data_IF_561440084360
#
_entry.id   IF_561440084360
#
_cell.length_a   1.000
_cell.length_b   1.000
_cell.length_c   1.000
_cell.angle_alpha   90.00
_cell.angle_beta   90.00
_cell.angle_gamma   90.00
#
_symmetry.space_group_name_H-M   'P 1'
#
loop_
_entity.id
_entity.type
_entity.pdbx_description
1 polymer ?
#
# COMPACT_ATOMS: atom_id res chain seq x y z
N UNK A 1 21.64 0.91 -1.31
CA UNK A 1 22.40 0.30 0.20
C UNK A 1 23.48 -0.99 -0.53
N UNK A 2 24.41 -0.84 0.51
CA UNK A 2 25.78 -1.67 0.06
C UNK A 2 25.65 -2.87 1.22
N UNK A 3 26.21 -3.74 0.73
CA UNK A 3 26.39 -5.20 1.76
C UNK A 3 27.69 -5.57 1.55
N UNK A 4 28.53 -6.13 2.75
CA UNK A 4 29.30 -6.73 1.99
C UNK A 4 29.26 -8.59 2.34
N UNK A 5 29.58 -9.04 1.62
CA UNK A 5 29.20 -10.55 1.52
C UNK A 5 30.47 -10.94 1.35
N UNK A 6 30.50 -12.47 1.82
CA UNK A 6 31.94 -13.52 2.23
C UNK A 6 31.68 -14.62 1.60
N UNK A 7 32.21 -15.51 0.60
CA UNK A 7 31.94 -16.94 0.45
C UNK A 7 33.24 -17.57 1.27
N UNK A 8 32.67 -18.39 2.27
CA UNK A 8 34.01 -19.35 2.77
C UNK A 8 34.37 -20.52 1.92
N UNK A 9 35.70 -20.63 2.14
CA UNK A 9 36.00 -21.76 1.05
C UNK A 9 37.69 -22.21 1.84
N UNK A 10 38.53 -23.17 1.86
CA UNK A 10 38.90 -23.99 2.46
C UNK A 10 40.32 -22.50 2.45
N UNK A 11 40.62 -22.50 3.72
CA UNK A 11 41.63 -21.42 4.22
C UNK A 11 41.43 -20.51 4.16
N UNK A 12 40.33 -19.97 4.45
CA UNK A 12 39.41 -18.62 4.34
C UNK A 12 38.07 -18.05 3.78
N UNK A 13 38.09 -16.68 4.10
CA UNK A 13 36.76 -15.90 3.18
C UNK A 13 36.94 -15.58 2.16
N UNK A 14 36.72 -15.24 1.54
CA UNK A 14 36.52 -14.14 0.20
C UNK A 14 35.97 -13.20 0.06
N UNK A 15 35.95 -12.24 0.33
CA UNK A 15 34.91 -10.81 0.41
C UNK A 15 34.49 -10.55 -1.15
N UNK A 16 33.34 -10.10 -0.81
CA UNK A 16 32.89 -9.22 -2.32
C UNK A 16 31.58 -8.46 -1.55
N UNK A 17 31.53 -7.19 -2.29
CA UNK A 17 30.71 -6.09 -1.99
C UNK A 17 29.02 -6.23 -3.09
N UNK A 18 28.24 -5.96 -2.86
CA UNK A 18 27.05 -6.04 -3.14
C UNK A 18 26.49 -4.39 -3.15
N UNK A 19 25.99 -4.11 -4.14
CA UNK A 19 25.20 -2.87 -4.09
C UNK A 19 23.77 -2.86 -4.94
N UNK A 20 22.78 -2.20 -4.46
CA UNK A 20 21.55 -2.46 -4.69
C UNK A 20 21.28 -0.96 -4.97
N UNK A 21 20.95 -0.78 -6.36
CA UNK A 21 20.26 1.17 -6.56
C UNK A 21 19.32 1.24 -7.15
N UNK A 22 18.89 1.95 -6.42
CA UNK A 22 17.62 2.39 -7.22
C UNK A 22 17.47 3.61 -8.27
N UNK A 23 16.92 4.03 -9.65
CA UNK A 23 17.53 5.36 -10.15
C UNK A 23 16.22 5.68 -10.64
N UNK A 24 15.75 6.91 -10.98
CA UNK A 24 14.20 7.40 -11.05
C UNK A 24 14.37 8.97 -11.98
N UNK A 25 13.73 9.44 -12.20
CA UNK A 25 13.73 10.68 -12.69
C UNK A 25 12.69 11.63 -12.15
N UNK A 26 11.89 11.03 -11.05
CA UNK A 26 11.08 11.72 -9.75
C UNK A 26 9.74 12.49 -10.34
N UNK A 27 9.57 12.26 -11.79
CA UNK A 27 8.96 12.25 -12.88
C UNK A 27 7.72 11.03 -12.75
N UNK A 28 7.98 9.60 -13.58
CA UNK A 28 7.45 8.92 -13.81
C UNK A 28 8.16 7.60 -14.31
N UNK A 29 9.40 7.89 -14.57
CA UNK A 29 10.89 6.62 -15.04
C UNK A 29 11.28 6.35 -13.60
N UNK A 30 11.59 4.75 -13.73
CA UNK A 30 12.36 3.94 -12.58
C UNK A 30 13.00 2.88 -13.06
N UNK A 31 14.02 2.55 -12.59
CA UNK A 31 15.07 1.44 -12.56
C UNK A 31 15.39 0.87 -11.43
N UNK A 32 15.69 -0.29 -11.18
CA UNK A 32 16.12 -1.00 -9.76
C UNK A 32 17.42 -1.97 -10.76
N UNK A 33 18.55 -1.65 -10.02
CA UNK A 33 19.73 -2.76 -10.99
C UNK A 33 20.48 -2.92 -9.22
N UNK A 34 21.00 -4.02 -9.80
CA UNK A 34 21.79 -4.91 -8.60
C UNK A 34 23.31 -5.30 -8.97
N UNK A 35 24.59 -4.64 -8.39
CA UNK A 35 25.58 -4.55 -8.90
C UNK A 35 26.67 -5.99 -8.06
N UNK A 36 27.69 -6.98 -7.91
CA UNK A 36 28.74 -7.36 -7.34
C UNK A 36 29.18 -7.34 -7.92
N UNK A 37 30.77 -6.67 -6.83
CA UNK A 37 32.14 -6.44 -7.28
C UNK A 37 32.99 -7.35 -6.17
N UNK A 38 34.53 -6.94 -6.30
CA UNK A 38 35.22 -7.25 -5.46
C UNK A 38 35.47 -5.52 -4.43
N UNK A 39 35.53 -4.91 -5.63
CA UNK A 39 35.68 -3.49 -4.76
C UNK A 39 33.90 -2.43 -4.67
N UNK A 40 33.92 -1.93 -4.34
CA UNK A 40 32.61 -0.71 -3.71
C UNK A 40 32.27 -0.13 -4.78
N UNK A 41 33.14 0.68 -5.64
CA UNK A 41 32.72 1.28 -6.69
C UNK A 41 32.46 0.90 -7.78
N UNK A 42 33.02 0.24 -7.79
CA UNK A 42 32.90 -1.32 -9.59
C UNK A 42 31.54 -1.75 -8.77
N UNK A 43 30.96 -2.46 -7.82
CA UNK A 43 29.51 -2.91 -7.64
C UNK A 43 28.48 -2.16 -7.62
N UNK A 44 28.77 -0.50 -7.41
CA UNK A 44 28.17 0.40 -7.63
C UNK A 44 27.64 0.94 -9.09
N UNK A 45 28.35 1.09 -9.92
CA UNK A 45 28.64 1.21 -11.42
C UNK A 45 27.61 -0.04 -11.89
N UNK A 46 28.60 -0.96 -11.53
CA UNK A 46 27.70 -2.40 -12.40
C UNK A 46 26.37 -2.28 -11.90
N UNK A 47 25.56 -2.14 -11.14
CA UNK A 47 24.60 -1.55 -10.77
C UNK A 47 23.84 -0.84 -11.03
N UNK A 48 24.22 0.41 -11.22
CA UNK A 48 23.99 1.77 -11.90
C UNK A 48 23.74 1.17 -13.63
N UNK A 49 24.45 0.54 -14.37
CA UNK A 49 24.68 -0.03 -15.59
C UNK A 49 23.34 -1.06 -15.43
N UNK A 50 22.96 -1.82 -15.02
CA UNK A 50 22.30 -3.07 -14.79
C UNK A 50 20.44 -1.85 -13.97
N UNK A 51 20.39 -0.87 -13.61
CA UNK A 51 19.14 -0.40 -13.20
C UNK A 51 18.88 0.51 -14.61
N UNK A 52 19.77 1.33 -15.42
CA UNK A 52 19.72 1.95 -16.42
C UNK A 52 18.75 0.67 -17.39
N UNK A 53 19.56 -0.11 -18.09
CA UNK A 53 18.66 -1.31 -18.77
C UNK A 53 17.72 -1.62 -18.38
N UNK A 54 17.01 -1.42 -17.29
CA UNK A 54 15.62 -1.95 -16.21
C UNK A 54 14.92 -0.90 -16.59
N UNK A 55 14.85 0.33 -16.94
CA UNK A 55 14.11 1.58 -16.79
C UNK A 55 12.48 1.11 -17.20
N UNK A 56 11.62 1.01 -16.62
CA UNK A 56 10.14 1.56 -16.82
C UNK A 56 9.40 2.63 -16.80
N UNK A 57 8.21 2.66 -17.04
CA UNK A 57 7.51 3.96 -16.92
C UNK A 57 6.48 4.05 -15.71
N UNK A 58 6.08 4.33 -14.72
CA UNK A 58 5.21 4.10 -13.80
C UNK A 58 3.94 4.60 -14.24
N UNK A 59 2.67 4.01 -14.15
CA UNK A 59 0.93 4.83 -14.39
C UNK A 59 1.26 5.54 -12.66
N UNK A 60 0.72 6.82 -13.30
CA UNK A 60 0.37 7.37 -11.83
C UNK A 60 -0.58 8.43 -12.20
N UNK A 61 -1.85 8.62 -11.46
CA UNK A 61 -2.89 9.43 -11.25
C UNK A 61 -2.52 10.92 -10.09
N UNK A 62 -2.27 12.06 -11.01
CA UNK A 62 -1.97 13.18 -10.59
C UNK A 62 -0.60 12.98 -9.36
N UNK A 63 -0.73 13.12 -7.89
CA UNK A 63 0.62 12.65 -6.97
C UNK A 63 0.53 11.03 -6.64
N UNK A 64 -0.45 10.58 -7.00
CA UNK A 64 -0.75 9.03 -6.21
C UNK A 64 -0.94 7.71 -7.19
N UNK A 65 -0.90 6.60 -7.06
CA UNK A 65 -1.01 5.63 -7.70
C UNK A 65 -2.46 5.24 -8.25
N UNK A 66 -2.51 4.99 -9.57
CA UNK A 66 -3.90 4.43 -9.75
C UNK A 66 -5.01 3.67 -9.22
N UNK A 67 -4.76 2.62 -8.65
CA UNK A 67 -5.56 1.80 -8.05
C UNK A 67 -4.46 1.20 -6.89
N UNK A 68 -5.40 0.00 -5.89
CA UNK A 68 -4.39 -1.01 -4.82
C UNK A 68 -3.94 -1.69 -5.90
N UNK A 69 -3.01 -2.50 -5.41
CA UNK A 69 -2.06 -3.25 -5.67
C UNK A 69 -0.78 -4.02 -4.52
N UNK A 70 -1.10 -5.81 -4.69
CA UNK A 70 -0.56 -6.10 -3.81
C UNK A 70 0.73 -6.80 -4.88
N UNK A 71 1.97 -5.98 -5.04
CA UNK A 71 3.54 -6.91 -5.50
C UNK A 71 3.68 -7.67 -4.62
N UNK A 72 4.28 -9.05 -5.86
CA UNK A 72 5.06 -10.20 -5.41
C UNK A 72 6.39 -10.42 -6.18
N UNK A 73 6.83 -11.11 -5.26
CA UNK A 73 8.40 -11.28 -5.89
C UNK A 73 9.02 -12.60 -4.63
N UNK A 74 9.14 -13.84 -5.12
CA UNK A 74 9.27 -14.50 -4.15
C UNK A 74 8.41 -14.45 -3.17
N UNK A 75 9.00 -14.98 -2.07
CA UNK A 75 8.29 -14.91 -0.76
C UNK A 75 7.88 -13.59 -0.29
N UNK A 76 7.95 -12.55 -0.82
CA UNK A 76 8.36 -11.00 -0.63
C UNK A 76 6.86 -10.18 -1.16
N UNK A 77 6.02 -9.41 -0.60
CA UNK A 77 4.78 -8.98 -0.74
C UNK A 77 4.75 -7.66 -0.21
N UNK A 78 3.89 -6.80 -1.32
CA UNK A 78 3.92 -5.40 -0.54
C UNK A 78 2.82 -4.82 -1.25
N UNK A 79 2.05 -4.37 -0.24
CA UNK A 79 0.81 -3.61 -0.66
C UNK A 79 0.87 -2.59 -1.07
N UNK A 80 0.34 -2.32 -1.87
CA UNK A 80 0.99 -0.62 -2.26
C UNK A 80 -0.73 -0.28 -2.50
N UNK A 81 -1.38 0.95 -1.84
CA UNK A 81 -2.89 1.72 -1.71
C UNK A 81 -2.44 3.44 -1.90
N UNK A 82 -3.33 4.10 -2.97
CA UNK A 82 -3.50 5.22 -3.22
C UNK A 82 -3.68 5.89 -1.69
N UNK A 83 -3.05 7.20 -1.48
CA UNK A 83 -3.71 8.30 -0.79
C UNK A 83 -3.97 9.55 -0.93
N UNK A 84 -4.91 10.10 -0.67
CA UNK A 84 -5.39 11.39 -0.50
C UNK A 84 -4.22 12.84 -0.87
N UNK A 85 -3.92 13.72 -1.30
CA UNK A 85 -3.30 14.34 -1.10
C UNK A 85 -2.80 15.15 0.01
N UNK A 86 -1.90 15.68 0.40
CA UNK A 86 -0.92 15.43 1.62
C UNK A 86 -0.97 14.71 3.00
N UNK A 87 -1.29 13.00 2.08
CA UNK A 87 -1.15 12.04 3.30
C UNK A 87 1.09 11.59 2.75
N UNK A 88 1.26 12.13 1.99
CA UNK A 88 3.24 12.09 2.11
C UNK A 88 3.23 10.44 1.69
N UNK A 89 4.54 9.97 1.43
CA UNK A 89 5.15 8.87 1.35
C UNK A 89 5.10 7.90 2.63
N UNK A 90 3.91 7.04 2.79
CA UNK A 90 4.46 6.16 4.37
C UNK A 90 4.65 4.57 3.92
N UNK A 91 5.60 4.33 3.86
CA UNK A 91 6.67 3.37 3.65
C UNK A 91 7.77 2.61 4.13
N UNK A 92 8.24 1.64 4.05
CA UNK A 92 9.41 1.11 4.64
C UNK A 92 10.68 1.56 4.08
N UNK A 93 11.91 1.83 4.12
CA UNK A 93 12.88 2.84 3.68
C UNK A 93 13.37 2.24 2.33
N UNK A 94 13.46 1.00 1.71
CA UNK A 94 13.76 0.83 0.15
C UNK A 94 12.65 1.03 -0.42
N UNK A 95 11.11 0.61 0.08
CA UNK A 95 10.60 0.93 -0.81
C UNK A 95 9.92 2.27 -0.69
N UNK A 96 10.05 2.95 0.07
CA UNK A 96 10.29 4.87 0.14
C UNK A 96 11.11 5.41 -1.08
N UNK A 97 12.06 4.53 -0.63
CA UNK A 97 12.90 5.06 -2.01
C UNK A 97 12.53 5.13 -3.20
N UNK A 98 11.95 3.70 -3.68
CA UNK A 98 11.42 3.52 -4.84
C UNK A 98 10.41 4.75 -5.61
N UNK A 99 9.31 4.45 -4.41
CA UNK A 99 8.29 5.51 -4.19
C UNK A 99 8.66 7.05 -4.69
N UNK A 100 9.53 7.53 -3.82
CA UNK A 100 10.31 8.95 -3.79
C UNK A 100 10.69 9.26 -5.30
N UNK A 101 11.73 8.42 -5.95
CA UNK A 101 12.51 8.41 -7.39
C UNK A 101 11.47 7.61 -8.34
N UNK A 102 10.04 7.31 -7.96
CA UNK A 102 9.12 7.20 -9.09
C UNK A 102 8.01 8.79 -9.52
N UNK A 103 8.54 9.37 -8.38
CA UNK A 103 7.84 11.13 -8.20
C UNK A 103 6.22 10.99 -7.75
N UNK A 104 6.36 9.28 -6.86
CA UNK A 104 5.10 9.54 -6.22
C UNK A 104 4.97 10.14 -4.66
N UNK A 105 3.93 10.99 -4.68
CA UNK A 105 3.84 11.96 -3.24
C UNK A 105 3.38 11.40 -2.00
N UNK A 106 1.84 10.92 -2.39
CA UNK A 106 1.09 10.59 -1.53
C UNK A 106 0.50 8.73 -1.95
N UNK A 107 0.90 8.30 -0.66
CA UNK A 107 1.05 6.59 -1.14
C UNK A 107 0.75 6.07 0.77
N UNK A 108 0.43 4.53 0.80
CA UNK A 108 0.44 3.81 1.59
C UNK A 108 0.73 2.78 1.45
N UNK A 109 1.79 2.29 2.06
CA UNK A 109 2.56 1.10 1.50
C UNK A 109 3.02 -0.08 2.69
N UNK A 110 2.45 -0.87 2.61
CA UNK A 110 3.06 -1.90 3.62
C UNK A 110 3.64 -3.45 3.11
N UNK A 111 4.62 -3.80 3.74
CA UNK A 111 5.88 -5.24 3.48
C UNK A 111 4.88 -5.84 4.11
N UNK A 112 4.68 -7.39 3.13
CA UNK A 112 3.76 -8.16 3.91
C UNK A 112 4.59 -9.65 3.50
N UNK A 113 5.23 -10.41 4.94
CA UNK A 113 6.60 -11.56 3.92
C UNK A 113 7.52 -11.13 4.61
N UNK A 114 8.51 -11.58 3.58
CA UNK A 114 9.98 -11.39 3.77
C UNK A 114 10.49 -10.38 3.12
N UNK A 115 11.44 -9.70 4.42
CA UNK A 115 12.05 -8.37 4.60
C UNK A 115 13.18 -8.45 3.73
N UNK A 116 13.51 -9.29 2.97
CA UNK A 116 14.60 -9.03 2.72
C UNK A 116 14.84 -7.93 1.07
N UNK A 117 15.74 -6.85 1.43
CA UNK A 117 15.53 -5.63 0.52
C UNK A 117 15.59 -6.07 -0.92
N UNK A 118 16.39 -6.78 -1.29
CA UNK A 118 16.10 -7.41 -2.93
C UNK A 118 14.98 -7.39 -3.49
N UNK A 119 14.54 -8.99 -2.57
CA UNK A 119 13.20 -9.56 -3.05
C UNK A 119 11.83 -8.09 -2.80
N UNK A 120 12.11 -7.42 -1.69
CA UNK A 120 11.07 -6.25 -1.82
C UNK A 120 10.83 -5.44 -2.56
N UNK A 121 12.27 -4.85 -3.07
CA UNK A 121 12.36 -4.00 -4.43
C UNK A 121 11.70 -4.59 -5.47
N UNK A 122 12.15 -5.96 -5.78
CA UNK A 122 11.35 -6.76 -6.74
C UNK A 122 9.98 -6.94 -6.78
N UNK A 123 9.62 -6.71 -5.47
CA UNK A 123 7.88 -6.88 -5.25
C UNK A 123 7.11 -5.85 -5.43
N UNK A 124 7.75 -4.89 -5.08
CA UNK A 124 7.83 -3.09 -5.46
C UNK A 124 7.68 -2.87 -6.51
N UNK A 125 8.62 -3.17 -7.64
CA UNK A 125 8.81 -3.17 -9.16
C UNK A 125 7.72 -3.95 -9.76
N UNK A 126 7.24 -5.21 -9.64
CA UNK A 126 6.27 -5.75 -10.15
C UNK A 126 4.99 -5.71 -10.06
N UNK A 127 4.54 -4.52 -8.70
CA UNK A 127 3.47 -4.40 -8.15
C UNK A 127 3.03 -2.69 -9.04
N UNK A 128 4.02 -1.59 -8.93
CA UNK A 128 3.98 -0.57 -10.20
C UNK A 128 4.33 -0.80 -11.50
N UNK A 129 4.73 -2.20 -12.17
CA UNK A 129 4.52 -2.52 -13.27
C UNK A 129 2.99 -3.06 -13.68
N UNK A 130 2.13 -3.76 -12.77
CA UNK A 130 1.07 -4.28 -12.64
C UNK A 130 -0.08 -3.16 -12.63
N UNK A 131 0.46 -2.20 -12.37
CA UNK A 131 -0.87 -0.84 -12.34
C UNK A 131 -1.53 -0.73 -14.29
N UNK A 132 -2.41 -0.33 -14.08
CA UNK A 132 -3.32 -0.05 -15.68
C UNK A 132 -3.32 1.54 -15.75
N UNK A 133 -3.46 1.55 -16.69
CA UNK A 133 -3.87 3.13 -16.41
C UNK A 133 -5.30 3.11 -16.90
N UNK A 134 -5.84 4.59 -16.14
CA UNK A 134 -7.79 4.43 -16.23
C UNK A 134 -7.94 4.65 -17.60
N UNK A 135 -7.47 5.39 -18.07
CA UNK A 135 -7.76 5.48 -19.94
C UNK A 135 -7.96 4.10 -20.54
N UNK A 136 -7.00 3.44 -20.44
CA UNK A 136 -6.44 1.85 -21.18
C UNK A 136 -8.42 1.34 -20.76
N UNK A 137 -8.27 0.81 -19.22
CA UNK A 137 -9.16 0.33 -18.72
C UNK A 137 -10.86 0.78 -18.93
N UNK A 138 -11.02 2.62 -19.13
CA UNK A 138 -12.20 2.88 -19.76
C UNK A 138 -12.73 2.67 -21.06
N UNK A 139 -11.60 2.41 -21.85
CA UNK A 139 -11.16 2.30 -23.42
C UNK A 139 -11.94 0.60 -23.72
N UNK A 140 -11.40 -0.14 -22.62
CA UNK A 140 -11.80 -1.74 -22.72
C UNK A 140 -13.17 -2.01 -22.38
N UNK A 141 -13.60 -1.27 -21.34
CA UNK A 141 -14.74 -1.05 -20.54
C UNK A 141 -15.53 -0.61 -22.00
N UNK A 142 -15.61 0.76 -22.54
CA UNK A 142 -16.58 1.20 -23.06
C UNK A 142 -17.41 2.51 -22.07
N UNK A 143 -16.52 2.64 -20.99
CA UNK A 143 -16.69 3.77 -19.87
C UNK A 143 -16.10 5.09 -20.34
N UNK A 144 -16.37 5.89 -19.45
CA UNK A 144 -15.93 7.17 -19.06
C UNK A 144 -14.64 7.05 -18.30
N UNK A 145 -13.75 7.81 -18.40
CA UNK A 145 -12.84 7.62 -17.37
C UNK A 145 -13.59 8.01 -15.86
N UNK A 146 -13.90 8.87 -16.06
CA UNK A 146 -14.59 9.28 -14.41
C UNK A 146 -15.27 8.28 -13.83
N UNK A 147 -16.01 6.96 -14.72
CA UNK A 147 -17.28 6.50 -14.05
C UNK A 147 -16.39 4.99 -14.01
N UNK A 148 -15.16 5.23 -13.88
CA UNK A 148 -13.76 4.17 -13.62
C UNK A 148 -12.76 4.41 -12.33
N UNK A 149 -12.71 5.97 -12.40
CA UNK A 149 -12.16 6.37 -10.92
C UNK A 149 -12.75 6.36 -10.38
N UNK A 150 -14.09 7.06 -10.07
CA UNK A 150 -15.62 7.23 -9.52
C UNK A 150 -16.46 6.02 -9.53
N UNK A 151 -16.57 4.94 -9.48
CA UNK A 151 -17.71 4.01 -10.00
C UNK A 151 -18.53 4.86 -8.91
N UNK A 152 -19.41 5.21 -9.11
CA UNK A 152 -20.97 5.76 -8.63
C UNK A 152 -21.29 4.78 -7.16
N UNK A 153 -21.60 4.90 -6.52
CA UNK A 153 -21.78 4.25 -5.38
C UNK A 153 -23.24 3.80 -5.99
N UNK A 154 -23.75 2.28 -5.84
CA UNK A 154 -24.85 1.96 -6.19
C UNK A 154 -25.56 2.52 -5.34
N UNK A 155 -26.77 3.54 -5.53
CA UNK A 155 -28.08 3.83 -4.79
C UNK A 155 -28.24 2.52 -4.30
N UNK A 156 -28.11 2.12 -2.71
CA UNK A 156 -28.90 1.26 -2.33
C UNK A 156 -30.25 1.03 -2.93
N UNK A 157 -31.11 0.54 -3.86
CA UNK A 157 -32.39 1.02 -3.73
C UNK A 157 -32.71 0.33 -2.81
N UNK A 158 -33.70 1.28 -1.69
CA UNK A 158 -34.90 1.19 -0.62
C UNK A 158 -36.34 1.11 -1.68
N UNK A 159 -36.14 -0.79 -1.23
CA UNK A 159 -37.13 -0.91 -1.24
C UNK A 159 -38.51 -0.49 -0.69
N UNK A 160 -39.36 -0.19 -1.09
CA UNK A 160 -40.54 0.67 -0.67
C UNK A 160 -41.06 -0.08 0.26
N UNK A 161 -41.03 0.46 1.14
CA UNK A 161 -41.84 0.09 2.55
C UNK A 161 -43.11 0.19 2.22
N UNK A 162 -43.92 -1.39 1.90
CA UNK A 162 -45.68 -1.50 2.02
C UNK A 162 -46.05 -1.00 3.31
N UNK A 163 -47.07 -0.22 2.50
CA UNK A 163 -47.55 0.88 3.34
C UNK A 163 -48.94 -0.41 4.80
N UNK A 164 -48.70 -0.34 5.31
CA UNK A 164 -49.50 -1.02 6.54
C UNK A 164 -50.25 0.38 7.19
N UNK A 165 -51.69 0.28 7.01
CA UNK A 165 -52.54 1.23 7.53
C UNK A 165 -53.11 1.18 9.15
N UNK A 166 -53.50 1.76 9.38
CA UNK A 166 -54.17 2.30 10.91
C UNK A 166 -54.99 1.65 11.66
N UNK A 167 -54.87 0.62 12.42
CA UNK A 167 -56.14 0.64 13.32
C UNK A 167 -56.01 0.92 14.94
N UNK A 168 -56.59 1.54 15.45
CA UNK A 168 -57.32 1.79 16.41
C UNK A 168 -56.83 1.70 18.05
N UNK A 169 -56.96 2.84 18.47
CA UNK A 169 -57.50 3.11 19.45
C UNK A 169 -57.66 2.13 20.41
N UNK A 170 -57.43 1.74 21.95
CA UNK A 170 -57.72 2.46 23.13
C UNK A 170 -57.32 2.94 24.67
N UNK A 171 -57.44 4.11 24.71
CA UNK A 171 -56.89 4.52 26.15
C UNK A 171 -57.87 3.67 27.08
N UNK A 172 -57.90 4.10 28.83
CA UNK A 172 -56.05 4.41 29.06
C UNK A 172 -56.74 3.43 30.79
N UNK A 173 -55.68 3.10 31.85
CA UNK A 173 -56.26 3.47 33.18
C UNK A 173 -54.41 2.97 33.65
N UNK A 174 -54.82 4.82 35.03
CA UNK A 174 -53.57 4.25 35.75
C UNK A 174 -54.20 4.37 37.23
N UNK A 175 -53.92 4.68 38.31
CA UNK A 175 -52.37 4.49 39.28
C UNK A 175 -52.25 3.38 39.96
N UNK A 176 -51.38 3.43 41.02
CA UNK A 176 -50.97 3.05 42.41
C UNK A 176 -49.89 3.25 42.74
N UNK A 177 -49.51 4.01 43.65
CA UNK A 177 -48.46 4.04 44.62
C UNK A 177 -48.27 3.11 45.12
N UNK A 178 -47.09 3.01 45.51
CA UNK A 178 -46.32 2.97 47.06
C UNK A 178 -45.05 2.36 47.22
N UNK A 179 -43.97 3.50 47.28
CA UNK A 179 -43.03 3.61 48.90
C UNK A 179 -42.38 2.27 49.39
N UNK A 180 -41.42 2.35 49.37
CA UNK A 180 -41.05 2.78 51.04
C UNK A 180 -39.25 2.51 50.91
N UNK A 181 -38.42 2.62 51.32
CA UNK A 181 -37.51 2.89 52.05
C UNK A 181 -36.18 1.93 52.28
N UNK A 182 -34.96 2.52 52.54
CA UNK A 182 -34.37 1.39 53.37
C UNK A 182 -32.77 1.58 53.23
N UNK A 183 -31.95 2.72 53.17
CA UNK A 183 -30.89 2.75 54.08
C UNK A 183 -29.70 1.30 53.71
N UNK A 184 -28.93 1.23 53.35
CA UNK A 184 -27.93 2.08 54.47
C UNK A 184 -26.27 0.91 54.29
N UNK A 185 -25.17 1.81 54.29
CA UNK A 185 -23.80 1.29 55.19
C UNK A 185 -23.06 -0.01 54.83
N UNK A 186 -21.85 0.65 53.99
CA UNK A 186 -21.09 1.18 54.28
C UNK A 186 -19.81 -0.31 54.75
N UNK A 187 -18.82 0.13 54.53
CA UNK A 187 -17.33 -0.71 54.90
C UNK A 187 -16.14 -1.07 54.43
N UNK A 188 -14.95 -0.56 53.20
CA UNK A 188 -14.38 -0.58 53.63
C UNK A 188 -13.42 -1.59 53.81
N UNK A 189 -11.78 -1.38 52.92
CA UNK A 189 -10.65 -2.00 53.46
C UNK A 189 -10.86 -3.35 53.32
N UNK A 190 -9.51 -3.57 52.40
CA UNK A 190 -8.08 -3.85 52.37
C UNK A 190 -6.96 -3.64 51.29
#
# INVERSE_FOLDING_TARGET
EINRVAKVVKGGRRFSFTALVVIGDEVDRLGVGYGKAREVPLAISKAVDDAKKNLFQVPKHGQTITHEVLGRSDAARVLLRPASEGTGVIAGGGVRAVLELAGIRDILAKSLGNPNPINLLKATVNGLQSLRRPEEVARTRGKTVEDVLFPAKKKKVEEPAAEAEPEAQAEPEAPTETSDSGEAEDHADA
#
